data_IF_625116383831
#
_entry.id   IF_625116383831
#
_cell.length_a   1.000
_cell.length_b   1.000
_cell.length_c   1.000
_cell.angle_alpha   90.00
_cell.angle_beta   90.00
_cell.angle_gamma   90.00
#
_symmetry.space_group_name_H-M   'P 1'
#
loop_
_entity.id
_entity.type
_entity.pdbx_description
1 polymer ?
#
# COMPACT_ATOMS: atom_id res chain seq x y z
N UNK A 1 -4.77 -0.61 -15.33
CA UNK A 1 -3.32 -0.75 -14.89
C UNK A 1 -3.69 -1.44 -13.42
N UNK A 2 -2.95 -2.40 -12.90
CA UNK A 2 -3.24 -2.83 -11.34
C UNK A 2 -2.03 -1.91 -10.29
N UNK A 3 -2.03 -1.44 -8.90
CA UNK A 3 -1.53 -0.97 -8.47
C UNK A 3 -1.28 -1.96 -6.81
N UNK A 4 -0.44 -2.89 -6.47
CA UNK A 4 -0.03 -3.44 -5.53
C UNK A 4 0.45 -2.34 -4.35
N UNK A 5 0.26 -2.12 -3.16
CA UNK A 5 0.51 -1.76 -1.96
C UNK A 5 0.85 -2.51 -1.01
N UNK A 6 2.33 -2.16 -0.15
CA UNK A 6 2.68 -3.19 0.57
C UNK A 6 3.03 -4.36 -0.38
N UNK A 7 3.77 -4.17 -0.94
CA UNK A 7 3.86 -5.53 -1.83
C UNK A 7 5.04 -6.68 -1.58
N UNK A 8 5.62 -6.26 -0.09
CA UNK A 8 6.56 -6.84 0.08
C UNK A 8 6.00 -7.61 1.80
N UNK A 9 4.89 -7.19 1.74
CA UNK A 9 3.80 -7.79 2.84
C UNK A 9 3.71 -9.45 2.49
N UNK A 10 3.22 -10.21 3.60
CA UNK A 10 2.94 -11.53 3.13
C UNK A 10 1.72 -11.55 2.10
N UNK A 11 0.15 -10.86 2.15
CA UNK A 11 -0.72 -11.28 1.37
C UNK A 11 0.27 -10.55 -0.23
N UNK A 12 0.93 -9.21 -0.17
CA UNK A 12 1.06 -8.65 -0.90
C UNK A 12 2.32 -9.58 -1.80
N UNK A 13 3.04 -10.06 -1.35
CA UNK A 13 3.94 -11.26 -1.88
C UNK A 13 3.51 -11.96 -2.82
N UNK A 14 2.40 -12.80 -2.04
CA UNK A 14 1.64 -14.03 -2.76
C UNK A 14 0.68 -13.18 -3.82
N UNK A 15 0.51 -12.29 -3.68
CA UNK A 15 -0.81 -11.40 -5.18
C UNK A 15 0.22 -11.49 -6.27
N UNK A 16 1.65 -10.90 -5.70
CA UNK A 16 2.57 -10.96 -7.33
C UNK A 16 2.45 -12.38 -7.35
N UNK A 17 3.07 -12.74 -6.83
CA UNK A 17 3.46 -14.10 -7.62
C UNK A 17 2.22 -14.94 -8.44
N UNK A 18 1.21 -14.80 -7.69
CA UNK A 18 -0.27 -14.99 -8.22
C UNK A 18 -0.64 -14.64 -9.38
N UNK A 19 -0.08 -13.42 -9.75
CA UNK A 19 -0.68 -12.37 -11.15
C UNK A 19 0.26 -12.84 -11.99
N UNK A 20 1.90 -12.98 -11.65
CA UNK A 20 2.84 -13.50 -12.43
C UNK A 20 2.58 -14.91 -13.21
N UNK A 21 1.89 -15.45 -12.29
CA UNK A 21 1.65 -17.26 -12.47
C UNK A 21 0.46 -17.10 -13.93
N UNK A 22 -0.27 -15.69 -14.04
CA UNK A 22 -1.68 -15.63 -14.39
C UNK A 22 -1.49 -14.55 -15.85
N UNK A 23 -0.33 -13.91 -15.85
CA UNK A 23 0.50 -13.13 -16.62
C UNK A 23 -0.65 -12.07 -16.88
N UNK A 24 -0.51 -11.51 -15.37
CA UNK A 24 -1.07 -9.95 -15.40
C UNK A 24 -0.81 -8.96 -14.97
N UNK A 25 -0.37 -7.97 -15.63
CA UNK A 25 0.79 -7.19 -15.55
C UNK A 25 0.20 -5.80 -14.19
N UNK A 26 1.01 -5.35 -13.46
CA UNK A 26 0.56 -4.48 -12.14
C UNK A 26 1.88 -4.11 -12.07
N UNK A 27 1.39 -2.64 -10.91
CA UNK A 27 3.12 -2.11 -10.61
C UNK A 27 2.99 -2.39 -9.24
N UNK A 28 3.88 -2.69 -8.45
CA UNK A 28 4.11 -3.14 -7.54
C UNK A 28 5.17 -2.40 -6.51
N UNK A 29 4.43 -1.55 -5.54
CA UNK A 29 5.27 -0.52 -4.42
C UNK A 29 5.13 -1.32 -2.57
N UNK A 30 6.25 -0.76 -2.08
CA UNK A 30 6.24 -0.71 -0.67
C UNK A 30 6.36 0.70 0.11
N UNK A 31 7.45 0.70 0.96
CA UNK A 31 7.30 2.00 2.03
C UNK A 31 8.73 2.85 0.98
N UNK A 32 9.26 1.90 0.70
CA UNK A 32 10.94 2.63 0.31
C UNK A 32 10.06 3.12 -1.39
N UNK A 33 9.60 2.47 -1.81
CA UNK A 33 9.08 3.20 -3.38
C UNK A 33 7.86 4.37 -3.15
N UNK A 34 6.74 3.94 -2.71
CA UNK A 34 5.57 4.67 -1.37
C UNK A 34 5.37 5.02 -0.09
N UNK A 35 5.60 5.52 0.66
CA UNK A 35 5.16 5.54 1.61
C UNK A 35 3.68 6.03 1.51
N UNK A 36 3.05 5.13 2.07
CA UNK A 36 1.51 5.62 2.11
C UNK A 36 0.81 6.55 3.34
N UNK A 37 1.71 7.34 4.48
CA UNK A 37 1.69 7.91 5.25
C UNK A 37 2.05 9.32 4.35
N UNK A 38 2.41 9.46 3.22
CA UNK A 38 3.03 10.88 2.91
C UNK A 38 2.39 10.83 1.30
N UNK A 39 1.07 11.79 1.34
CA UNK A 39 -0.38 12.37 0.32
C UNK A 39 0.53 12.63 -0.99
N UNK A 40 1.37 13.24 -0.84
CA UNK A 40 2.60 13.83 -1.85
C UNK A 40 3.22 12.77 -2.82
N UNK A 41 3.66 11.61 -2.00
CA UNK A 41 3.81 10.72 -2.90
C UNK A 41 3.12 9.73 -3.11
N UNK A 42 2.12 9.31 -2.32
CA UNK A 42 0.72 8.72 -2.93
C UNK A 42 -0.08 9.42 -4.84
N UNK A 43 -0.19 10.42 -4.58
CA UNK A 43 -0.43 11.23 -5.84
C UNK A 43 0.97 11.19 -6.50
N UNK A 44 1.65 11.28 -6.54
CA UNK A 44 2.92 11.32 -7.34
C UNK A 44 2.92 10.17 -8.30
N UNK A 45 2.57 8.56 -7.53
CA UNK A 45 2.73 7.41 -8.36
C UNK A 45 1.32 7.33 -8.79
N UNK A 46 0.44 7.60 -8.29
CA UNK A 46 -0.88 7.93 -9.11
C UNK A 46 -0.87 8.25 -10.10
N UNK A 47 -0.52 9.64 -10.57
CA UNK A 47 -0.30 10.51 -11.65
C UNK A 47 0.61 10.29 -12.31
N UNK A 48 1.45 9.36 -12.04
CA UNK A 48 2.79 8.00 -13.39
C UNK A 48 1.73 6.80 -13.53
N UNK A 49 1.35 6.05 -12.95
CA UNK A 49 0.55 4.52 -12.90
C UNK A 49 -0.55 4.67 -13.50
N UNK A 50 -1.43 5.35 -13.34
CA UNK A 50 -2.95 5.66 -13.60
C UNK A 50 -3.86 4.59 -13.32
N UNK A 51 -3.63 4.00 -11.90
CA UNK A 51 -4.32 2.50 -11.86
C UNK A 51 -5.62 3.09 -12.05
N UNK A 52 -5.92 1.92 -12.42
CA UNK A 52 -7.76 1.68 -12.78
C UNK A 52 -7.92 0.21 -11.60
N UNK A 53 -7.52 -0.06 -10.99
CA UNK A 53 -7.38 -0.99 -9.33
C UNK A 53 -6.25 -0.98 -8.63
N UNK A 54 -6.72 -1.06 -7.53
CA UNK A 54 -5.95 -1.29 -6.61
C UNK A 54 -6.09 -2.17 -5.39
N UNK A 55 -5.01 -3.10 -5.17
CA UNK A 55 -5.07 -3.79 -4.67
C UNK A 55 -4.02 -3.33 -2.81
N UNK A 56 -4.74 -2.80 -2.05
CA UNK A 56 -4.23 -1.99 -1.17
C UNK A 56 -3.54 -3.30 -0.04
N UNK A 57 -2.71 -3.22 -0.05
CA UNK A 57 -1.98 -4.61 1.02
C UNK A 57 -0.80 -4.02 2.23
N UNK A 58 -0.83 -2.58 2.66
CA UNK A 58 0.29 -1.90 3.39
C UNK A 58 -0.86 -1.95 4.52
N UNK A 59 -0.01 -2.47 5.35
CA UNK A 59 -1.22 -1.89 7.05
C UNK A 59 0.01 -2.06 8.03
N UNK A 60 0.23 -1.68 9.12
CA UNK A 60 0.56 -1.99 10.84
C UNK A 60 0.03 -2.80 11.21
N UNK A 61 0.43 -4.24 11.56
CA UNK A 61 -0.29 -5.07 12.62
C UNK A 61 0.09 -5.90 13.11
N UNK A 62 1.23 -5.28 14.26
CA UNK A 62 2.05 -5.53 15.50
C UNK A 62 0.61 -4.73 16.53
N UNK A 63 -0.42 -6.06 16.53
CA UNK A 63 -1.81 -5.24 17.55
C UNK A 63 -1.40 -5.13 19.02
N UNK A 64 -0.50 -6.13 19.66
CA UNK A 64 0.10 -5.63 21.07
C UNK A 64 0.77 -3.78 21.38
N UNK A 65 1.52 -3.54 20.66
CA UNK A 65 2.42 -2.55 20.31
C UNK A 65 1.70 -1.55 19.74
N UNK A 66 0.56 -1.84 18.95
CA UNK A 66 -0.43 -0.35 18.62
C UNK A 66 -1.45 0.17 19.53
N UNK A 67 -1.64 -0.84 20.81
CA UNK A 67 -2.09 -0.37 22.35
C UNK A 67 -1.23 0.59 23.13
N UNK A 68 0.14 1.11 22.42
CA UNK A 68 0.95 1.89 23.57
C UNK A 68 2.12 2.66 22.59
N UNK A 69 3.19 1.82 22.63
CA UNK A 69 4.22 2.44 21.64
C UNK A 69 3.77 2.53 20.34
N UNK A 70 3.15 1.97 20.22
CA UNK A 70 3.25 1.71 18.28
C UNK A 70 1.56 2.76 17.54
N UNK A 71 0.97 2.68 18.87
CA UNK A 71 -0.23 4.35 18.21
C UNK A 71 -0.22 4.88 17.65
N UNK A 72 0.72 5.80 17.66
CA UNK A 72 0.99 6.78 16.96
C UNK A 72 1.07 6.63 15.24
N UNK A 73 2.01 5.38 14.93
CA UNK A 73 2.25 4.79 14.16
C UNK A 73 1.42 4.03 13.21
N UNK A 74 0.55 3.10 14.36
CA UNK A 74 -0.86 2.30 13.96
C UNK A 74 -1.78 3.33 13.12
N UNK A 75 -2.11 4.75 13.72
CA UNK A 75 -3.24 5.64 12.92
C UNK A 75 -2.50 6.12 11.78
N UNK A 76 -0.86 6.79 11.85
CA UNK A 76 -0.86 7.13 10.21
C UNK A 76 -0.77 6.08 9.05
N UNK A 77 -0.55 4.79 9.29
CA UNK A 77 -0.33 3.66 8.51
C UNK A 77 -1.49 3.33 8.12
N UNK A 78 -2.85 2.83 9.24
CA UNK A 78 -4.15 2.36 8.80
C UNK A 78 -5.10 3.60 8.73
N UNK A 79 -5.12 4.37 9.46
CA UNK A 79 -5.60 5.60 9.14
C UNK A 79 -5.51 6.68 7.91
N UNK A 80 -4.29 7.14 8.17
CA UNK A 80 -4.30 8.30 7.41
C UNK A 80 -3.46 7.68 5.76
N UNK A 81 -2.72 6.78 6.12
CA UNK A 81 -2.42 5.60 4.47
C UNK A 81 -3.40 5.27 3.81
N UNK A 82 -4.75 4.77 4.45
CA UNK A 82 -5.78 4.18 3.87
C UNK A 82 -6.45 5.06 3.62
N UNK A 83 -6.89 6.58 4.24
CA UNK A 83 -7.28 7.65 3.58
C UNK A 83 -6.67 7.99 2.34
N UNK A 84 -5.45 8.23 2.48
CA UNK A 84 -4.39 8.80 1.19
C UNK A 84 -4.77 8.41 -0.28
N UNK A 85 -4.73 6.79 -0.02
CA UNK A 85 -4.61 5.77 -0.97
C UNK A 85 -6.18 5.57 -1.78
N UNK A 86 -7.18 5.78 -0.60
CA UNK A 86 -8.61 6.17 -1.47
C UNK A 86 -8.78 7.46 -1.74
N UNK A 87 -8.01 8.34 -1.34
CA UNK A 87 -8.42 9.87 -2.26
C UNK A 87 -7.34 10.56 -3.30
N UNK A 88 -6.31 9.49 -3.38
CA UNK A 88 -5.62 9.73 -4.76
C UNK A 88 -6.45 9.26 -6.30
N UNK A 89 -6.26 10.07 -7.20
CA UNK A 89 -6.65 9.55 -8.82
C UNK A 89 -5.45 9.58 -9.80
#
# INVERSE_FOLDING_TARGET
>A
MILITGANGQLGTELRYLLDERNVEYVAVDVAEMDITNSAMVEKVFAEVKPTLVYHCAAYTAVDAAEDEGKELDFAINVIGTENVSKAS
#
